data_IF_403663852438
#
_entry.id   IF_403663852438
#
_cell.length_a   1.000
_cell.length_b   1.000
_cell.length_c   1.000
_cell.angle_alpha   90.00
_cell.angle_beta   90.00
_cell.angle_gamma   90.00
#
_symmetry.space_group_name_H-M   'P 1'
#
loop_
_entity.id
_entity.type
_entity.pdbx_description
1 polymer ?
#
# COMPACT_ATOMS: atom_id res chain seq x y z
N UNK A 1 33.80 0.94 -26.14
CA UNK A 1 32.61 0.49 -26.16
C UNK A 1 31.27 1.50 -26.74
N UNK A 2 31.03 1.24 -28.34
CA UNK A 2 30.39 2.28 -28.53
C UNK A 2 28.76 2.63 -28.05
N UNK A 3 28.58 3.77 -27.57
CA UNK A 3 27.64 4.31 -26.91
C UNK A 3 26.37 3.93 -27.85
N UNK A 4 26.49 4.29 -29.09
CA UNK A 4 25.34 4.28 -30.54
C UNK A 4 25.04 2.78 -30.20
N UNK A 5 25.54 1.55 -30.09
CA UNK A 5 25.75 0.27 -29.41
C UNK A 5 24.55 0.14 -28.48
N UNK A 6 25.11 0.84 -26.93
CA UNK A 6 24.36 0.46 -26.21
C UNK A 6 23.13 1.19 -25.86
N UNK A 7 22.91 1.96 -26.44
CA UNK A 7 21.41 2.86 -26.88
C UNK A 7 20.45 1.99 -27.89
N UNK A 8 21.25 0.95 -28.94
CA UNK A 8 21.06 0.24 -29.58
C UNK A 8 19.94 -0.88 -28.79
N UNK A 9 21.31 -1.92 -27.92
CA UNK A 9 20.39 -2.65 -27.24
C UNK A 9 19.29 -2.36 -26.28
N UNK A 10 19.62 -0.92 -25.54
CA UNK A 10 18.30 -0.71 -24.35
C UNK A 10 17.13 -0.56 -25.04
N UNK A 11 17.04 -0.18 -26.45
CA UNK A 11 15.74 -0.02 -27.03
C UNK A 11 14.94 -1.05 -27.61
N UNK A 12 16.19 -2.34 -27.69
CA UNK A 12 15.69 -3.24 -27.89
C UNK A 12 15.38 -4.62 -26.47
N UNK A 13 15.37 -3.90 -25.68
CA UNK A 13 15.04 -4.63 -24.19
C UNK A 13 13.47 -4.51 -24.11
N UNK A 14 13.02 -5.58 -23.89
CA UNK A 14 12.01 -6.13 -23.45
C UNK A 14 11.18 -5.15 -22.92
N UNK A 15 11.43 -4.36 -21.83
CA UNK A 15 10.29 -3.64 -21.13
C UNK A 15 10.67 -2.54 -21.60
N UNK A 16 11.54 -1.84 -22.06
CA UNK A 16 11.83 -0.37 -23.19
C UNK A 16 10.41 -0.68 -24.45
N UNK A 17 10.30 -2.16 -24.98
CA UNK A 17 9.78 -2.02 -25.77
C UNK A 17 7.96 -1.95 -25.76
N UNK A 18 7.62 -2.51 -24.25
CA UNK A 18 6.43 -2.40 -23.60
C UNK A 18 5.93 -1.21 -23.96
N UNK A 19 7.21 -0.22 -23.25
CA UNK A 19 6.33 1.41 -23.14
C UNK A 19 6.33 2.06 -24.68
N UNK A 20 7.21 1.34 -25.77
CA UNK A 20 7.31 2.01 -27.02
C UNK A 20 5.81 1.42 -27.53
N UNK A 21 5.79 0.36 -27.46
CA UNK A 21 4.66 -0.60 -28.24
C UNK A 21 3.39 -0.44 -27.81
N UNK A 22 3.48 -0.04 -26.22
CA UNK A 22 1.41 0.74 -25.62
C UNK A 22 1.96 2.66 -25.45
N UNK A 23 1.34 3.28 -26.67
CA UNK A 23 1.41 4.89 -26.87
C UNK A 23 -0.07 5.14 -25.95
N UNK A 24 -0.05 6.44 -25.66
CA UNK A 24 -1.29 7.05 -25.29
C UNK A 24 -1.15 7.07 -23.87
N UNK A 25 -2.49 6.23 -22.54
CA UNK A 25 -2.43 6.28 -21.02
C UNK A 25 -1.44 5.12 -21.02
N UNK A 26 -0.87 3.83 -20.70
CA UNK A 26 0.05 3.43 -20.59
C UNK A 26 0.89 4.11 -20.20
N UNK A 27 1.55 4.62 -21.46
CA UNK A 27 3.03 5.38 -21.35
C UNK A 27 2.87 6.50 -20.30
N UNK A 28 2.22 7.12 -21.08
CA UNK A 28 2.00 8.51 -19.97
C UNK A 28 2.24 8.29 -18.27
N UNK A 29 1.10 7.55 -18.35
CA UNK A 29 0.76 7.01 -16.34
C UNK A 29 2.00 6.50 -15.84
N UNK A 30 2.81 4.99 -16.38
CA UNK A 30 4.08 4.91 -16.10
C UNK A 30 5.15 5.93 -15.51
N UNK A 31 4.99 7.05 -16.85
CA UNK A 31 6.34 7.93 -16.91
C UNK A 31 6.28 8.94 -15.70
N UNK A 32 4.73 9.33 -15.67
CA UNK A 32 4.28 10.23 -14.42
C UNK A 32 4.56 9.51 -12.96
N UNK A 33 4.44 8.44 -12.71
CA UNK A 33 4.12 7.72 -11.75
C UNK A 33 5.44 8.20 -10.77
N UNK A 34 6.66 8.44 -10.92
CA UNK A 34 7.25 8.87 -9.92
C UNK A 34 6.64 10.13 -9.29
N UNK A 35 6.23 11.14 -10.17
CA UNK A 35 5.52 12.20 -9.50
C UNK A 35 4.73 11.76 -8.19
N UNK A 36 3.47 10.61 -7.50
CA UNK A 36 3.20 10.15 -6.58
C UNK A 36 4.24 9.55 -5.87
N UNK A 37 5.19 8.86 -6.41
CA UNK A 37 6.03 7.62 -5.62
C UNK A 37 7.37 8.44 -4.85
N UNK A 38 7.96 9.31 -5.22
CA UNK A 38 9.42 10.26 -5.06
C UNK A 38 8.29 10.78 -3.68
N UNK A 39 7.86 11.69 -3.96
CA UNK A 39 7.35 12.46 -2.69
C UNK A 39 6.58 11.75 -1.58
N UNK A 40 6.16 10.93 -1.71
CA UNK A 40 5.16 9.94 -1.46
C UNK A 40 6.44 9.40 -0.09
N UNK A 41 7.43 8.67 -0.70
CA UNK A 41 8.20 8.02 0.05
C UNK A 41 9.52 8.50 0.76
N UNK A 42 9.11 10.45 0.52
CA UNK A 42 10.20 11.34 0.98
C UNK A 42 9.34 11.63 2.54
N UNK A 43 8.26 11.38 2.61
CA UNK A 43 7.41 12.01 3.71
C UNK A 43 6.90 10.57 4.48
N UNK A 44 6.44 9.43 4.05
CA UNK A 44 5.96 8.40 4.78
C UNK A 44 6.88 8.20 6.33
N UNK A 45 7.66 8.00 6.02
CA UNK A 45 8.93 7.71 7.57
C UNK A 45 8.51 8.65 8.53
N UNK A 46 8.12 9.90 8.12
CA UNK A 46 7.74 11.00 9.42
C UNK A 46 6.40 11.59 9.43
N UNK A 47 5.29 11.01 8.38
CA UNK A 47 4.26 11.59 8.18
C UNK A 47 3.32 11.76 10.23
N UNK A 48 3.50 10.43 10.79
CA UNK A 48 3.09 10.47 12.06
C UNK A 48 3.81 11.25 12.99
N UNK A 49 5.23 11.21 13.40
CA UNK A 49 5.96 11.63 13.79
C UNK A 49 5.87 13.10 13.57
N UNK A 50 5.63 13.78 12.24
CA UNK A 50 5.24 15.62 12.01
C UNK A 50 4.03 15.36 12.83
N UNK A 51 2.85 14.83 13.04
CA UNK A 51 1.48 14.92 13.57
C UNK A 51 2.06 15.20 14.85
N UNK A 52 2.50 14.12 15.80
CA UNK A 52 2.89 14.24 17.12
C UNK A 52 3.77 15.53 17.54
N UNK A 53 4.81 15.53 17.15
CA UNK A 53 5.53 17.26 17.16
C UNK A 53 4.53 18.15 16.94
N UNK A 54 3.42 18.32 16.08
CA UNK A 54 2.36 19.14 16.10
C UNK A 54 1.35 19.18 17.46
N UNK A 55 1.56 18.54 17.80
CA UNK A 55 0.84 17.65 19.56
C UNK A 55 -0.28 16.95 19.20
N UNK A 56 -0.42 16.33 18.04
CA UNK A 56 -1.61 15.30 18.45
C UNK A 56 -0.64 14.30 18.44
N UNK A 57 -2.12 13.95 19.80
CA UNK A 57 -2.06 12.91 20.63
C UNK A 57 -1.93 11.13 19.89
N UNK A 58 -1.03 10.23 21.02
CA UNK A 58 -1.40 9.12 20.00
C UNK A 58 -2.66 8.64 19.84
N UNK A 59 -3.84 8.67 20.74
CA UNK A 59 -4.89 8.24 20.80
C UNK A 59 -5.46 9.20 19.58
N UNK A 60 -5.21 10.24 19.80
CA UNK A 60 -6.07 11.28 18.01
C UNK A 60 -5.05 10.93 16.98
N UNK A 61 -3.82 10.52 17.33
CA UNK A 61 -3.81 9.68 15.84
C UNK A 61 -4.10 8.42 15.47
N UNK A 62 -4.47 7.36 16.18
CA UNK A 62 -4.97 5.95 16.20
C UNK A 62 -6.71 6.68 15.67
N UNK A 63 -7.55 7.63 16.14
CA UNK A 63 -8.47 8.00 15.89
C UNK A 63 -8.81 8.48 14.38
N UNK A 64 -7.56 9.45 13.98
CA UNK A 64 -7.52 9.26 12.65
C UNK A 64 -7.59 8.26 11.79
N UNK A 65 -6.61 7.29 12.21
CA UNK A 65 -6.40 6.30 11.50
C UNK A 65 -7.89 5.48 11.15
N UNK A 66 -8.55 5.12 12.45
CA UNK A 66 -9.68 4.69 12.53
C UNK A 66 -10.85 4.80 11.59
N UNK A 67 -11.08 6.22 11.94
CA UNK A 67 -11.67 7.27 10.76
C UNK A 67 -11.63 7.45 9.34
N UNK A 68 -10.47 7.35 9.00
CA UNK A 68 -10.18 7.39 7.48
C UNK A 68 -10.33 5.72 7.26
N UNK A 69 -9.97 4.79 7.71
CA UNK A 69 -10.49 3.39 7.60
C UNK A 69 -12.07 3.52 7.21
N UNK A 70 -12.82 3.73 7.95
CA UNK A 70 -14.59 3.38 7.54
C UNK A 70 -14.24 4.44 6.62
N UNK A 71 -14.17 5.79 6.28
CA UNK A 71 -14.74 6.56 5.22
C UNK A 71 -13.64 5.55 4.34
N UNK A 72 -12.46 4.88 4.04
CA UNK A 72 -12.06 4.53 2.74
C UNK A 72 -13.42 3.23 2.55
N UNK A 73 -13.57 2.74 3.55
CA UNK A 73 -14.17 1.69 3.27
C UNK A 73 -15.59 1.86 1.92
N UNK A 74 -16.48 3.11 2.73
CA UNK A 74 -16.89 3.49 1.82
C UNK A 74 -16.50 4.09 0.08
N UNK A 75 -15.63 4.72 0.21
CA UNK A 75 -15.18 5.21 -1.29
C UNK A 75 -14.55 3.92 -1.68
N UNK A 76 -14.27 2.79 -1.33
CA UNK A 76 -13.80 1.88 -1.64
C UNK A 76 -15.03 1.11 -2.93
N UNK A 77 -16.14 1.00 -2.39
CA UNK A 77 -17.18 0.77 -2.84
C UNK A 77 -17.66 1.69 -3.89
N UNK A 78 -17.03 3.04 -3.84
CA UNK A 78 -17.58 3.93 -4.64
C UNK A 78 -17.18 4.39 -5.89
N UNK A 79 -15.50 3.38 -5.89
CA UNK A 79 -14.54 4.11 -6.48
C UNK A 79 -15.26 3.21 -8.12
N UNK A 80 -15.62 1.94 -7.95
CA UNK A 80 -15.91 1.33 -9.81
C UNK A 80 -17.24 1.96 -10.01
N UNK A 81 -18.09 2.21 -8.69
CA UNK A 81 -19.15 2.75 -9.55
C UNK A 81 -18.73 4.22 -10.34
N UNK A 82 -17.92 4.95 -9.72
CA UNK A 82 -17.81 6.17 -10.00
C UNK A 82 -16.58 6.39 -11.78
N UNK A 83 -15.72 5.53 -11.39
CA UNK A 83 -15.11 4.61 -12.65
C UNK A 83 -15.90 4.76 -13.86
N UNK A 84 -17.06 3.95 -13.50
CA UNK A 84 -18.19 3.75 -14.53
C UNK A 84 -19.02 4.35 -14.96
N UNK A 85 -19.28 5.42 -14.15
CA UNK A 85 -20.69 6.76 -14.10
C UNK A 85 -19.33 8.00 -14.88
N UNK A 86 -18.39 8.55 -14.34
CA UNK A 86 -17.82 9.71 -14.68
C UNK A 86 -16.47 9.22 -16.17
N UNK A 87 -16.54 8.15 -15.64
CA UNK A 87 -15.00 7.75 -16.86
C UNK A 87 -13.90 7.18 -16.02
N UNK A 88 -12.97 6.61 -16.36
CA UNK A 88 -12.01 6.60 -15.92
C UNK A 88 -10.90 7.37 -16.30
N UNK A 89 -10.86 8.71 -16.87
CA UNK A 89 -9.98 9.82 -16.88
C UNK A 89 -10.32 10.42 -16.10
N UNK A 90 -11.27 10.91 -15.79
CA UNK A 90 -12.00 11.62 -14.98
C UNK A 90 -11.65 11.16 -13.32
N UNK A 91 -12.55 10.19 -13.42
CA UNK A 91 -12.15 9.62 -11.76
C UNK A 91 -10.66 9.60 -11.42
N UNK A 92 -9.78 9.39 -12.07
CA UNK A 92 -8.36 9.40 -11.89
C UNK A 92 -8.09 10.46 -11.70
N UNK A 93 -8.00 11.69 -12.41
CA UNK A 93 -8.17 13.05 -12.14
C UNK A 93 -8.55 13.24 -10.92
N UNK A 94 -9.61 13.72 -10.86
CA UNK A 94 -10.41 13.89 -8.90
C UNK A 94 -9.59 13.12 -8.08
N UNK A 95 -9.47 11.66 -7.91
CA UNK A 95 -8.86 11.33 -6.98
C UNK A 95 -7.32 11.53 -6.78
N UNK A 96 -6.78 11.98 -8.00
CA UNK A 96 -5.23 12.55 -7.73
C UNK A 96 -4.89 13.65 -6.92
N UNK A 97 -6.05 14.82 -7.86
CA UNK A 97 -6.15 15.96 -7.33
C UNK A 97 -6.79 16.15 -6.03
N UNK A 98 -7.89 15.56 -5.36
CA UNK A 98 -8.43 15.52 -3.88
C UNK A 98 -7.54 15.12 -3.00
N UNK A 99 -7.34 13.49 -3.59
CA UNK A 99 -6.74 12.41 -2.66
C UNK A 99 -5.40 13.13 -2.41
N UNK A 100 -4.55 13.25 -3.06
CA UNK A 100 -2.90 13.68 -2.77
C UNK A 100 -2.91 15.47 -3.48
N UNK A 101 -3.31 16.08 -4.25
CA UNK A 101 -2.98 17.38 -4.14
C UNK A 101 -4.07 18.40 -3.08
N UNK A 102 -4.72 18.47 -3.07
CA UNK A 102 -5.65 18.91 -1.64
C UNK A 102 -5.09 18.37 -0.34
N UNK A 103 -5.35 17.29 -0.27
CA UNK A 103 -5.31 16.65 0.95
C UNK A 103 -3.48 17.37 1.30
N UNK A 104 -2.66 17.37 0.28
CA UNK A 104 -1.38 17.35 0.90
C UNK A 104 -0.94 18.89 0.97
N UNK A 105 -1.93 19.89 0.65
CA UNK A 105 -1.52 21.29 0.58
C UNK A 105 -2.27 21.72 2.19
N UNK A 106 -3.11 20.79 2.41
CA UNK A 106 -3.85 20.59 3.68
C UNK A 106 -3.11 20.17 5.09
N UNK A 107 -2.25 19.22 4.44
CA UNK A 107 -1.06 18.91 5.63
C UNK A 107 -0.54 19.43 5.73
N UNK A 108 -0.10 20.09 4.83
CA UNK A 108 1.56 21.03 4.70
C UNK A 108 1.30 22.52 5.67
N UNK A 109 -0.10 22.87 6.04
CA UNK A 109 -0.40 24.10 6.92
C UNK A 109 -0.99 23.65 8.22
N UNK A 110 -1.23 22.21 8.25
CA UNK A 110 -2.14 21.14 9.48
C UNK A 110 -0.79 21.71 10.81
N UNK A 111 -1.80 21.91 11.80
CA UNK A 111 -1.12 22.23 12.97
C UNK A 111 -1.94 21.97 14.63
N UNK A 112 -3.12 21.26 14.02
CA UNK A 112 -3.83 20.51 14.89
C UNK A 112 -4.72 19.47 14.35
N UNK A 113 -5.58 18.60 15.45
CA UNK A 113 -6.28 17.73 15.39
C UNK A 113 -6.50 17.35 14.28
N UNK A 114 -7.71 18.91 13.90
CA UNK A 114 -9.10 18.75 13.15
C UNK A 114 -8.48 19.03 11.92
N UNK A 115 -7.28 19.67 11.21
CA UNK A 115 -7.04 20.00 9.86
C UNK A 115 -6.48 18.84 9.37
N UNK A 116 -5.47 17.72 10.87
CA UNK A 116 -5.01 16.67 10.19
C UNK A 116 -6.20 15.49 9.62
N UNK A 117 -7.27 15.52 10.46
CA UNK A 117 -8.21 14.77 10.15
C UNK A 117 -8.93 15.21 8.84
N UNK A 118 -9.11 16.51 9.03
CA UNK A 118 -9.60 16.87 7.23
C UNK A 118 -8.64 16.40 6.39
N UNK A 119 -7.91 16.64 6.32
CA UNK A 119 -7.12 16.13 5.32
C UNK A 119 -6.70 14.62 5.41
N UNK A 120 -6.61 13.84 5.76
CA UNK A 120 -6.70 12.72 6.07
C UNK A 120 -8.50 11.88 5.52
N UNK A 121 -9.26 12.52 5.93
CA UNK A 121 -10.28 12.37 4.93
C UNK A 121 -10.39 12.56 3.74
N UNK A 122 -9.56 13.71 3.05
CA UNK A 122 -9.43 14.12 1.61
C UNK A 122 -8.76 13.17 1.24
N UNK A 123 -7.67 12.69 1.64
CA UNK A 123 -6.92 11.49 1.42
C UNK A 123 -7.51 10.37 0.85
N UNK A 124 -8.52 10.09 1.42
CA UNK A 124 -9.79 8.44 1.13
C UNK A 124 -10.13 8.65 -0.21
N UNK A 125 -10.16 9.81 -0.78
CA UNK A 125 -10.59 9.81 -2.44
C UNK A 125 -9.36 8.84 -3.40
N UNK A 126 -8.28 8.80 -2.65
CA UNK A 126 -7.27 7.85 -3.03
C UNK A 126 -8.27 6.54 -3.77
N UNK A 127 -9.10 5.96 -2.36
CA UNK A 127 -9.62 4.70 -3.09
C UNK A 127 -10.19 4.54 -3.98
N UNK A 128 -11.14 6.14 -4.22
CA UNK A 128 -11.88 5.80 -5.83
C UNK A 128 -10.75 5.76 -6.86
N UNK A 129 -9.70 6.47 -7.01
CA UNK A 129 -8.26 6.76 -8.00
C UNK A 129 -7.98 5.04 -7.97
N UNK A 130 -7.65 4.56 -7.01
CA UNK A 130 -7.65 3.59 -7.02
C UNK A 130 -7.54 2.51 -8.22
N UNK A 131 -8.88 2.12 -8.58
CA UNK A 131 -9.71 1.35 -9.64
C UNK A 131 -9.50 2.16 -10.56
N UNK A 132 -9.82 3.45 -10.68
CA UNK A 132 -10.36 3.71 -12.08
C UNK A 132 -8.72 3.93 -13.04
N UNK A 133 -7.11 4.14 -12.25
CA UNK A 133 -5.93 4.19 -12.30
C UNK A 133 -5.56 2.78 -13.12
N UNK A 134 -5.81 1.99 -12.13
CA UNK A 134 -5.80 1.05 -12.74
C UNK A 134 -6.62 0.33 -14.23
N UNK A 135 -7.40 0.49 -13.98
CA UNK A 135 -8.55 0.25 -15.48
C UNK A 135 -7.87 1.50 -16.33
N UNK A 136 -7.21 2.87 -16.44
CA UNK A 136 -6.85 3.64 -17.22
C UNK A 136 -5.45 3.45 -17.98
N UNK A 137 -4.65 2.52 -16.92
CA UNK A 137 -3.58 1.83 -17.25
C UNK A 137 -3.67 0.52 -18.36
N UNK A 138 -4.45 -0.21 -18.14
CA UNK A 138 -4.53 -1.53 -18.57
C UNK A 138 -5.45 -1.60 -19.49
N UNK A 139 -6.62 -0.98 -19.58
CA UNK A 139 -7.63 -1.56 -20.43
C UNK A 139 -7.50 -1.15 -22.43
N UNK A 140 -6.42 -0.19 -22.47
CA UNK A 140 -5.97 0.27 -24.07
C UNK A 140 -4.94 -0.49 -23.94
N UNK A 141 -4.03 -0.96 -23.44
CA UNK A 141 -3.01 -1.72 -23.34
C UNK A 141 -3.41 -3.17 -24.57
N UNK A 142 -1.86 -3.30 -24.65
CA UNK A 142 -1.96 -4.93 -25.47
C UNK A 142 -1.84 -6.08 -24.02
N UNK A 143 -2.87 -7.10 -24.70
CA UNK A 143 -2.73 -8.34 -23.60
C UNK A 143 -1.22 -8.72 -23.64
N UNK A 144 -0.50 -8.51 -24.23
CA UNK A 144 0.55 -9.52 -23.75
C UNK A 144 1.45 -8.15 -23.02
N UNK A 145 1.55 -7.30 -23.31
CA UNK A 145 2.42 -6.35 -22.37
C UNK A 145 1.87 -5.89 -21.18
N UNK A 146 0.83 -6.56 -20.62
CA UNK A 146 0.29 -6.08 -19.43
C UNK A 146 1.13 -6.43 -18.00
N UNK A 147 2.16 -7.44 -18.57
CA UNK A 147 3.15 -7.89 -17.32
C UNK A 147 4.08 -6.92 -17.40
N UNK A 148 4.56 -6.61 -18.21
CA UNK A 148 5.34 -5.61 -18.37
C UNK A 148 5.03 -4.27 -18.05
N UNK A 149 4.01 -3.46 -18.05
CA UNK A 149 3.32 -2.22 -17.45
C UNK A 149 3.29 -2.89 -16.06
N UNK A 150 3.17 -3.47 -15.82
CA UNK A 150 2.85 -3.92 -13.88
C UNK A 150 4.13 -4.04 -13.37
N UNK A 151 5.13 -4.60 -14.31
CA UNK A 151 6.34 -4.78 -14.09
C UNK A 151 7.00 -3.07 -14.01
N UNK A 152 6.59 -1.96 -14.57
CA UNK A 152 7.10 -0.69 -14.87
C UNK A 152 6.88 -0.06 -13.34
N UNK A 153 5.24 -0.46 -12.99
CA UNK A 153 4.81 0.23 -11.66
C UNK A 153 5.76 -0.08 -10.69
N UNK A 154 5.85 -1.01 -10.77
CA UNK A 154 6.86 -2.02 -9.12
C UNK A 154 8.43 -1.49 -9.09
N UNK A 155 8.97 -1.28 -10.54
CA UNK A 155 10.31 -0.74 -10.78
C UNK A 155 10.31 0.64 -10.10
N UNK A 156 9.12 1.64 -11.06
CA UNK A 156 9.00 3.08 -10.14
C UNK A 156 8.72 3.15 -8.71
N UNK A 157 7.87 2.04 -8.52
CA UNK A 157 8.08 2.28 -6.80
C UNK A 157 9.14 1.73 -5.95
N UNK A 158 9.67 0.58 -6.33
CA UNK A 158 11.20 0.14 -5.98
C UNK A 158 12.31 1.34 -5.97
N UNK A 159 12.14 2.37 -7.16
CA UNK A 159 13.12 3.31 -7.42
C UNK A 159 12.83 4.69 -6.39
N UNK A 160 11.42 4.86 -6.43
CA UNK A 160 10.93 6.19 -5.46
C UNK A 160 11.75 5.85 -4.08
N UNK A 161 11.77 4.62 -3.38
CA UNK A 161 11.98 4.33 -2.01
C UNK A 161 13.66 4.77 -1.65
N UNK A 162 14.06 4.80 -3.21
CA UNK A 162 15.81 4.99 -2.63
C UNK A 162 15.82 6.51 -2.49
N UNK A 163 15.05 7.44 -2.98
CA UNK A 163 15.37 8.93 -2.30
C UNK A 163 14.38 9.27 -1.03
N UNK A 164 14.48 8.16 -0.25
CA UNK A 164 13.54 8.46 1.22
C UNK A 164 14.62 8.74 2.23
N UNK A 165 16.55 8.18 1.93
CA UNK A 165 16.96 9.13 2.43
C UNK A 165 17.59 10.58 2.24
N UNK A 166 17.44 11.47 1.46
CA UNK A 166 17.40 12.85 0.78
C UNK A 166 16.50 13.42 2.42
N UNK A 167 14.97 12.98 2.30
CA UNK A 167 14.25 13.50 3.50
C UNK A 167 15.08 13.52 5.18
N UNK A 168 15.84 12.62 5.50
CA UNK A 168 16.36 12.15 6.36
C UNK A 168 17.69 13.59 6.98
N UNK A 169 18.37 13.60 5.49
CA UNK A 169 19.45 14.69 5.59
C UNK A 169 18.57 15.68 5.73
N UNK A 170 18.01 16.64 4.89
CA UNK A 170 17.27 17.72 5.72
C UNK A 170 16.39 17.43 6.63
N UNK A 171 16.34 16.69 7.52
CA UNK A 171 15.33 16.45 9.29
C UNK A 171 16.59 17.16 9.60
N UNK A 172 17.33 16.50 9.84
CA UNK A 172 18.87 16.11 10.77
C UNK A 172 19.36 17.57 10.83
N UNK A 173 18.93 18.65 9.30
CA UNK A 173 19.42 19.74 9.32
C UNK A 173 18.57 20.86 9.53
N UNK A 174 17.48 20.96 9.91
CA UNK A 174 16.21 21.72 10.00
C UNK A 174 15.16 21.59 10.65
N UNK A 175 15.37 19.76 11.38
CA UNK A 175 14.32 19.61 11.92
C UNK A 175 12.94 18.83 10.97
N UNK A 176 11.98 18.33 11.66
CA UNK A 176 10.78 17.55 11.34
C UNK A 176 9.91 18.47 10.63
N UNK A 177 9.33 19.43 11.52
CA UNK A 177 8.28 20.31 11.22
C UNK A 177 8.40 21.24 9.66
N UNK A 178 9.69 22.26 9.94
CA UNK A 178 9.72 22.68 8.43
C UNK A 178 9.80 22.03 7.33
N UNK A 179 10.64 20.87 7.34
CA UNK A 179 10.73 19.94 6.06
C UNK A 179 10.03 19.30 6.10
N UNK A 180 8.53 18.47 6.24
CA UNK A 180 7.77 18.03 6.12
C UNK A 180 6.42 18.65 5.48
N UNK A 181 6.53 19.98 5.99
CA UNK A 181 5.42 21.04 5.39
C UNK A 181 6.16 21.21 4.07
N UNK A 182 7.29 21.55 3.31
CA UNK A 182 7.75 21.70 2.68
C UNK A 182 7.81 20.86 1.80
N UNK A 183 7.88 19.50 1.89
CA UNK A 183 7.50 18.11 0.93
C UNK A 183 6.11 18.08 0.65
N UNK A 184 5.47 17.89 1.75
CA UNK A 184 4.08 18.52 1.34
C UNK A 184 3.57 19.11 0.79
N UNK A 185 3.87 20.14 0.31
CA UNK A 185 3.73 21.66 -0.41
C UNK A 185 4.22 20.78 -2.15
N UNK A 186 5.58 20.28 -1.82
CA UNK A 186 6.13 19.69 -3.31
C UNK A 186 5.25 18.95 -3.95
N UNK A 187 5.32 17.83 -2.67
CA UNK A 187 3.77 16.72 -3.16
C UNK A 187 2.85 17.41 -3.66
N UNK A 188 2.19 18.09 -2.66
CA UNK A 188 0.37 18.75 -3.86
C UNK A 188 0.99 19.66 -4.90
N UNK A 189 2.02 20.22 -5.21
CA UNK A 189 2.58 20.39 -6.69
C UNK A 189 2.90 19.42 -7.54
N UNK A 190 3.24 18.31 -7.44
CA UNK A 190 3.33 17.28 -8.37
C UNK A 190 2.18 16.56 -8.46
N UNK A 191 1.71 16.30 -7.43
CA UNK A 191 -0.07 15.97 -7.88
C UNK A 191 -0.70 16.72 -8.74
N UNK A 192 -1.00 17.90 -8.61
CA UNK A 192 -1.73 18.61 -9.52
C UNK A 192 -1.16 19.17 -10.97
N UNK A 193 0.15 18.51 -11.00
CA UNK A 193 1.05 18.63 -12.54
C UNK A 193 0.73 17.35 -12.70
N UNK A 194 0.74 16.17 -12.11
CA UNK A 194 0.21 14.57 -12.21
C UNK A 194 -0.84 15.08 -12.82
N UNK A 195 -1.89 15.82 -12.30
CA UNK A 195 -3.31 15.83 -12.95
C UNK A 195 -3.66 16.76 -14.32
N UNK A 196 -2.60 17.45 -14.20
CA UNK A 196 -2.84 18.43 -15.63
C UNK A 196 -2.20 17.52 -16.91
N UNK A 197 -1.15 16.64 -16.55
CA UNK A 197 -0.32 16.20 -17.34
C UNK A 197 -1.55 14.63 -17.83
N UNK A 198 -1.95 14.13 -16.76
CA UNK A 198 -3.39 12.83 -17.33
C UNK A 198 -4.46 13.97 -17.98
N UNK A 199 -4.82 14.95 -17.48
CA UNK A 199 -5.52 15.96 -18.37
C UNK A 199 -5.39 15.59 -19.89
N UNK A 200 -3.78 16.25 -19.96
CA UNK A 200 -3.71 16.33 -21.61
C UNK A 200 -3.24 15.54 -21.93
N UNK A 201 -2.61 14.53 -22.20
CA UNK A 201 -1.78 13.09 -22.91
C UNK A 201 -2.63 12.08 -22.38
N UNK A 202 -3.91 12.02 -21.59
CA UNK A 202 -4.78 10.68 -21.34
C UNK A 202 -5.76 10.96 -22.17
N UNK A 203 -6.65 9.93 -22.48
CA UNK A 203 -7.88 10.09 -22.78
C UNK A 203 -9.09 8.75 -22.77
N UNK A 204 -10.19 9.10 -22.96
CA UNK A 204 -11.28 7.92 -21.89
C UNK A 204 -10.75 6.86 -22.25
N UNK A 205 -10.77 5.66 -21.75
CA UNK A 205 -10.15 4.18 -22.59
C UNK A 205 -11.67 3.99 -23.17
N UNK A 206 -11.88 2.89 -24.30
CA UNK A 206 -12.98 2.66 -25.25
C UNK A 206 -13.88 1.97 -23.98
N UNK A 207 -13.45 1.31 -22.95
CA UNK A 207 -14.17 0.20 -22.03
C UNK A 207 -15.16 1.50 -21.54
N UNK A 208 -14.20 2.25 -20.81
CA UNK A 208 -14.45 3.49 -20.05
C UNK A 208 -16.26 4.44 -21.06
N UNK A 209 -16.08 4.23 -22.43
CA UNK A 209 -16.99 4.73 -22.98
C UNK A 209 -17.87 4.33 -22.93
N UNK A 210 -18.14 2.92 -23.09
CA UNK A 210 -19.06 1.70 -23.31
C UNK A 210 -19.64 2.13 -21.98
N UNK A 211 -19.08 1.29 -20.44
CA UNK A 211 -19.28 1.41 -19.06
C UNK A 211 -20.33 2.66 -19.13
N UNK A 212 -19.92 4.26 -18.92
CA UNK A 212 -20.52 5.01 -18.93
C UNK A 212 -21.73 5.38 -19.68
N UNK A 213 -21.66 4.52 -21.22
CA UNK A 213 -23.11 5.06 -21.62
C UNK A 213 -23.88 4.02 -20.98
N UNK A 214 -23.84 2.98 -20.79
CA UNK A 214 -24.47 2.13 -20.09
C UNK A 214 -25.19 2.04 -18.83
N UNK A 215 -24.09 2.69 -17.93
CA UNK A 215 -24.39 3.20 -16.60
C UNK A 215 -25.21 4.14 -16.66
N UNK A 216 -25.51 5.13 -17.69
CA UNK A 216 -25.88 6.45 -17.92
C UNK A 216 -27.55 6.60 -16.88
N UNK A 217 -28.36 5.80 -16.93
CA UNK A 217 -29.30 5.64 -16.27
C UNK A 217 -29.83 5.02 -15.27
N UNK A 218 -28.44 3.90 -14.84
CA UNK A 218 -28.61 2.90 -13.77
C UNK A 218 -28.64 4.05 -12.47
N UNK A 219 -29.06 3.86 -11.27
CA UNK A 219 -28.74 4.71 -10.07
C UNK A 219 -27.53 3.45 -9.11
N UNK A 220 -26.63 4.57 -8.40
CA UNK A 220 -25.75 4.62 -7.34
C UNK A 220 -26.18 3.20 -6.88
N UNK A 221 -27.45 3.70 -6.25
CA UNK A 221 -28.15 2.50 -5.33
C UNK A 221 -27.99 1.10 -5.68
N UNK A 222 -28.64 0.98 -7.19
CA UNK A 222 -28.73 0.03 -7.60
C UNK A 222 -27.42 -1.07 -8.03
N UNK A 223 -26.52 -0.08 -8.53
CA UNK A 223 -25.11 -0.55 -8.57
C UNK A 223 -24.46 -1.37 -7.50
N UNK A 224 -24.90 -0.62 -6.29
CA UNK A 224 -24.16 -0.94 -5.24
C UNK A 224 -24.89 -2.09 -4.33
N UNK A 225 -26.15 -2.49 -4.68
CA UNK A 225 -27.25 -3.79 -4.73
C UNK A 225 -26.52 -5.01 -5.48
N UNK A 226 -25.82 -4.94 -6.66
CA UNK A 226 -24.65 -5.96 -6.96
C UNK A 226 -24.19 -6.61 -6.10
N UNK A 227 -23.43 -5.57 -5.06
CA UNK A 227 -22.32 -6.29 -4.37
C UNK A 227 -23.32 -6.86 -3.14
N UNK A 228 -24.75 -7.21 -2.81
CA UNK A 228 -25.29 -7.79 -1.73
C UNK A 228 -24.84 -9.45 -2.00
N UNK A 229 -25.15 -9.55 -3.39
CA UNK A 229 -25.29 -11.15 -3.75
C UNK A 229 -24.30 -11.99 -3.55
N UNK A 230 -22.88 -11.07 -3.19
CA UNK A 230 -21.77 -11.66 -3.46
C UNK A 230 -21.36 -11.85 -1.83
N UNK A 231 -22.30 -11.78 -0.80
CA UNK A 231 -21.85 -11.68 0.50
C UNK A 231 -21.56 -12.97 1.33
N UNK A 232 -22.85 -13.62 0.35
CA UNK A 232 -23.06 -14.89 1.10
C UNK A 232 -22.32 -15.96 0.14
N UNK A 233 -21.65 -15.47 -0.81
CA UNK A 233 -20.70 -16.25 -1.24
C UNK A 233 -19.11 -16.59 -0.40
N UNK A 234 -19.24 -15.42 -0.57
CA UNK A 234 -17.41 -14.70 0.64
C UNK A 234 -17.94 -15.74 1.97
N UNK A 235 -19.11 -15.51 2.26
CA UNK A 235 -18.98 -16.27 4.04
C UNK A 235 -18.86 -17.52 3.83
N UNK A 236 -19.81 -18.37 2.47
CA UNK A 236 -20.10 -19.65 2.62
C UNK A 236 -18.85 -20.49 2.40
N UNK A 237 -17.66 -19.66 1.83
CA UNK A 237 -15.87 -20.29 1.79
C UNK A 237 -15.21 -20.62 3.00
N UNK A 238 -15.52 -21.10 3.54
CA UNK A 238 -13.82 -21.64 4.63
C UNK A 238 -12.73 -21.30 4.68
N UNK A 239 -12.34 -21.39 3.09
CA UNK A 239 -10.77 -21.45 2.69
C UNK A 239 -10.77 -19.73 2.61
N UNK A 240 -11.42 -18.93 1.67
CA UNK A 240 -11.90 -17.77 1.90
C UNK A 240 -11.37 -16.99 3.05
N UNK A 241 -12.48 -17.65 3.80
CA UNK A 241 -12.90 -16.25 5.09
C UNK A 241 -11.09 -17.02 6.41
N UNK A 242 -10.55 -18.07 6.27
CA UNK A 242 -9.34 -17.97 6.75
C UNK A 242 -8.36 -17.47 6.32
N UNK A 243 -8.54 -17.09 4.73
CA UNK A 243 -7.61 -16.38 4.22
C UNK A 243 -7.55 -14.57 4.46
N UNK A 244 -8.96 -14.50 4.32
CA UNK A 244 -9.17 -13.17 5.22
C UNK A 244 -8.93 -12.83 6.13
N UNK A 245 -9.40 -13.62 7.42
CA UNK A 245 -8.66 -13.40 8.64
C UNK A 245 -7.34 -13.66 9.05
N UNK A 246 -6.40 -14.35 7.90
CA UNK A 246 -4.91 -13.71 8.03
C UNK A 246 -4.77 -12.21 7.37
N UNK A 247 -5.22 -12.07 6.18
CA UNK A 247 -5.19 -10.60 5.69
C UNK A 247 -5.84 -9.43 6.46
N UNK A 248 -6.44 -9.52 7.53
CA UNK A 248 -6.50 -8.48 8.54
C UNK A 248 -5.93 -8.70 9.33
N UNK A 249 -5.47 -9.92 10.16
CA UNK A 249 -4.44 -9.79 10.85
C UNK A 249 -3.37 -8.99 10.41
N UNK A 250 -2.38 -9.33 9.25
CA UNK A 250 -1.22 -8.67 8.71
C UNK A 250 -1.86 -7.74 8.59
N UNK A 251 -3.02 -6.86 7.70
CA UNK A 251 -3.23 -5.20 7.50
C UNK A 251 -3.05 -4.69 9.48
N UNK A 252 -3.73 -4.92 9.89
CA UNK A 252 -3.46 -4.18 11.54
C UNK A 252 -2.35 -4.24 11.97
N UNK A 253 -1.05 -5.34 11.54
CA UNK A 253 0.47 -5.36 11.74
C UNK A 253 0.96 -4.26 11.47
N UNK A 254 0.12 -4.34 9.92
CA UNK A 254 0.95 -3.39 9.46
C UNK A 254 0.74 -1.63 9.60
N UNK A 255 -0.48 -1.39 9.81
CA UNK A 255 -1.17 -0.31 10.74
C UNK A 255 -0.35 0.29 11.51
N UNK A 256 0.04 -0.89 12.61
CA UNK A 256 0.75 -0.50 13.46
C UNK A 256 2.37 0.04 13.17
N UNK A 257 2.81 -1.24 12.46
CA UNK A 257 4.02 -1.06 11.66
C UNK A 257 4.56 0.00 10.74
N UNK A 258 3.47 0.94 10.30
CA UNK A 258 3.68 2.40 9.68
C UNK A 258 3.60 2.82 10.63
N UNK A 259 2.40 2.90 11.06
CA UNK A 259 1.97 4.46 11.77
C UNK A 259 2.76 4.76 13.18
N UNK A 260 2.99 3.40 14.21
CA UNK A 260 3.86 3.92 15.53
C UNK A 260 5.31 3.53 15.56
N UNK A 261 5.47 3.18 14.85
CA UNK A 261 7.15 2.41 14.75
C UNK A 261 8.15 3.85 14.57
N UNK A 262 7.63 4.92 13.61
CA UNK A 262 8.65 6.14 13.77
C UNK A 262 8.58 6.73 15.51
N UNK A 263 7.54 6.71 16.09
CA UNK A 263 7.13 7.14 17.07
C UNK A 263 7.94 6.19 18.51
N UNK A 264 8.09 4.72 18.17
CA UNK A 264 8.41 4.02 18.63
C UNK A 264 10.11 4.02 18.84
N UNK A 265 10.53 4.38 17.84
CA UNK A 265 12.14 4.35 17.83
C UNK A 265 12.78 6.06 17.99
N UNK A 266 12.04 7.03 17.94
CA UNK A 266 12.45 8.13 18.50
C UNK A 266 12.15 8.46 19.93
N UNK A 267 10.63 8.12 20.18
CA UNK A 267 10.83 8.79 21.80
C UNK A 267 10.81 7.96 22.93
N UNK A 268 10.91 6.59 22.56
CA UNK A 268 10.89 5.38 23.32
C UNK A 268 12.36 4.98 23.30
N UNK A 269 13.01 4.47 22.00
CA UNK A 269 14.04 4.39 21.83
C UNK A 269 15.38 5.53 22.19
N UNK A 270 14.97 6.46 21.74
CA UNK A 270 15.98 7.53 21.40
C UNK A 270 17.03 7.88 20.39
N UNK A 271 16.55 6.96 19.33
CA UNK A 271 17.06 7.40 18.06
C UNK A 271 17.12 8.80 17.37
N UNK A 272 17.65 8.90 16.45
CA UNK A 272 18.10 9.94 15.70
C UNK A 272 17.04 9.51 14.65
N UNK A 273 16.08 11.38 14.61
CA UNK A 273 14.92 11.04 13.45
C UNK A 273 15.42 10.88 11.93
N UNK A 274 16.60 11.04 11.36
CA UNK A 274 16.63 11.03 10.15
C UNK A 274 16.99 9.24 10.03
N UNK A 275 17.67 8.62 10.61
CA UNK A 275 17.51 6.79 10.47
C UNK A 275 16.31 6.96 10.52
N UNK A 276 15.14 7.44 10.29
CA UNK A 276 13.50 6.77 9.84
C UNK A 276 13.85 6.90 8.10
N UNK A 277 14.63 6.98 7.86
CA UNK A 277 14.31 7.50 5.88
C UNK A 277 15.30 5.86 5.70
N UNK A 278 16.12 5.68 6.63
CA UNK A 278 16.94 4.38 6.20
C UNK A 278 16.38 3.29 6.28
N UNK A 279 15.39 2.78 7.58
CA UNK A 279 14.44 1.98 7.46
C UNK A 279 13.55 0.83 5.83
N UNK A 280 13.10 2.44 5.65
CA UNK A 280 12.51 1.75 4.32
C UNK A 280 13.53 0.88 3.22
N UNK A 281 14.78 1.99 2.84
CA UNK A 281 15.77 1.14 2.02
C UNK A 281 16.47 -0.24 2.62
N UNK A 282 16.32 -0.30 4.07
CA UNK A 282 16.83 -1.58 4.10
C UNK A 282 16.18 -2.70 3.70
N UNK A 283 14.54 -2.97 4.37
CA UNK A 283 13.76 -3.28 4.09
C UNK A 283 13.57 -3.93 2.98
N UNK A 284 13.02 -3.26 2.22
CA UNK A 284 13.29 -2.95 0.60
C UNK A 284 14.41 -4.12 -0.06
N UNK A 285 15.96 -3.25 0.50
CA UNK A 285 17.25 -4.24 -0.38
C UNK A 285 16.64 -5.45 0.45
N UNK A 286 16.33 -6.16 1.62
CA UNK A 286 16.18 -7.46 1.88
C UNK A 286 15.37 -7.90 1.81
N UNK A 287 14.22 -7.46 1.28
CA UNK A 287 13.15 -7.93 0.27
C UNK A 287 13.83 -8.46 -1.29
N UNK A 288 14.09 -7.29 -1.38
CA UNK A 288 14.21 -8.08 -3.04
C UNK A 288 15.86 -8.88 -3.38
N UNK A 289 16.97 -9.10 -1.74
CA UNK A 289 17.88 -10.08 -1.86
C UNK A 289 17.45 -11.43 -1.41
N UNK A 290 16.12 -11.45 -1.21
CA UNK A 290 15.41 -12.31 -0.56
C UNK A 290 14.62 -13.19 -1.96
N UNK A 291 14.15 -12.68 -2.09
CA UNK A 291 12.99 -12.40 -3.75
C UNK A 291 13.98 -13.31 -4.30
N UNK A 292 14.70 -12.70 -4.90
CA UNK A 292 15.61 -12.82 -6.16
C UNK A 292 16.70 -14.07 -6.06
N UNK A 293 17.33 -14.46 -4.48
CA UNK A 293 18.32 -15.60 -4.15
C UNK A 293 17.62 -16.05 -3.00
N UNK A 294 16.46 -16.29 -2.75
CA UNK A 294 15.43 -17.99 -1.60
C UNK A 294 14.42 -18.01 -2.38
N UNK A 295 13.56 -16.93 -2.63
CA UNK A 295 12.48 -17.75 -3.31
C UNK A 295 12.01 -18.55 -4.18
N UNK A 296 13.23 -18.54 -5.14
CA UNK A 296 12.69 -19.71 -6.46
C UNK A 296 12.94 -20.93 -5.76
N UNK A 297 14.17 -21.15 -4.26
CA UNK A 297 14.07 -22.39 -3.82
C UNK A 297 13.34 -22.58 -3.34
N UNK A 298 12.00 -22.40 -2.53
CA UNK A 298 10.94 -22.89 -1.74
C UNK A 298 9.91 -22.87 -2.64
N UNK A 299 9.14 -24.24 -2.60
CA UNK A 299 8.48 -25.09 -3.31
C UNK A 299 6.97 -24.41 -3.74
N UNK A 300 6.77 -23.75 -4.55
CA UNK A 300 5.61 -22.91 -4.82
C UNK A 300 4.32 -23.52 -4.38
N UNK A 301 4.02 -24.95 -4.61
CA UNK A 301 2.85 -25.47 -4.25
C UNK A 301 2.66 -25.79 -2.28
N UNK A 302 3.89 -25.52 -1.70
CA UNK A 302 3.69 -25.20 -0.52
C UNK A 302 3.29 -24.24 0.49
N UNK A 303 2.39 -24.14 1.14
CA UNK A 303 1.96 -22.55 1.71
C UNK A 303 2.06 -22.58 3.08
N UNK A 304 1.44 -23.71 3.67
CA UNK A 304 1.53 -23.59 5.25
C UNK A 304 2.67 -23.53 6.37
N UNK A 305 3.82 -24.48 5.71
CA UNK A 305 4.83 -24.33 6.13
C UNK A 305 5.96 -23.02 6.25
N UNK A 306 5.74 -22.50 5.15
CA UNK A 306 6.89 -20.93 4.63
C UNK A 306 5.40 -19.62 5.38
N UNK A 307 4.34 -19.78 5.25
CA UNK A 307 3.57 -19.15 5.88
C UNK A 307 4.21 -18.91 7.58
N UNK A 308 3.63 -20.20 8.24
CA UNK A 308 4.07 -20.44 9.62
C UNK A 308 5.13 -20.11 9.88
N UNK A 309 6.33 -20.53 9.14
CA UNK A 309 7.71 -19.71 9.10
C UNK A 309 8.16 -18.08 9.49
N UNK A 310 7.42 -17.50 8.45
CA UNK A 310 7.12 -15.91 7.56
C UNK A 310 6.34 -15.32 8.92
N UNK A 311 5.18 -15.91 10.08
CA UNK A 311 4.96 -15.53 10.90
C UNK A 311 5.46 -15.60 12.21
N UNK A 312 6.25 -16.86 12.35
CA UNK A 312 7.12 -17.16 13.05
C UNK A 312 8.33 -16.18 13.73
N UNK A 313 9.02 -15.85 12.05
CA UNK A 313 9.81 -14.75 11.78
C UNK A 313 8.93 -12.93 12.29
N UNK A 314 8.07 -12.98 11.99
CA UNK A 314 7.09 -11.75 12.09
C UNK A 314 7.27 -11.76 13.96
N UNK A 315 6.91 -12.77 14.56
CA UNK A 315 6.79 -12.78 15.94
C UNK A 315 8.41 -12.56 16.65
N UNK A 316 9.39 -13.01 16.22
CA UNK A 316 10.81 -12.87 16.60
C UNK A 316 11.77 -11.64 16.42
N UNK A 317 10.55 -10.91 15.12
CA UNK A 317 11.22 -9.63 14.85
C UNK A 317 10.64 -8.69 15.80
N UNK A 318 9.13 -8.55 16.26
CA UNK A 318 8.43 -7.80 17.62
C UNK A 318 9.12 -8.31 18.53
N UNK A 319 9.65 -9.46 18.89
CA UNK A 319 10.24 -9.41 20.31
C UNK A 319 11.68 -8.88 20.51
N UNK A 320 12.22 -8.82 19.13
CA UNK A 320 13.86 -8.08 19.15
C UNK A 320 13.42 -6.29 19.48
N UNK A 321 11.84 -5.87 18.89
CA UNK A 321 12.13 -4.52 18.86
C UNK A 321 11.60 -4.02 20.28
N UNK A 322 10.14 -5.24 21.14
CA UNK A 322 10.03 -4.45 22.61
C UNK A 322 11.34 -4.85 23.32
N UNK A 323 12.08 -5.71 23.26
CA UNK A 323 12.99 -5.85 24.10
C UNK A 323 14.59 -4.88 23.87
N UNK A 324 14.51 -4.19 22.74
CA UNK A 324 15.45 -3.29 22.31
C UNK A 324 15.82 -2.32 23.25
N UNK A 325 17.15 -2.39 24.03
CA UNK A 325 17.59 -1.15 24.80
C UNK A 325 17.48 0.08 24.32
N UNK A 326 17.65 1.06 24.95
CA UNK A 326 17.61 2.71 24.52
C UNK A 326 18.84 2.81 24.12
N UNK A 327 18.63 3.65 22.77
CA UNK A 327 20.05 4.04 21.81
C UNK A 327 20.62 2.97 21.09
N UNK A 328 19.70 1.80 20.92
CA UNK A 328 20.73 0.47 20.57
C UNK A 328 20.03 0.34 18.80
N UNK A 329 20.64 0.86 18.17
CA UNK A 329 20.68 1.47 16.40
C UNK A 329 20.58 -0.18 15.77
N UNK A 330 21.37 -1.10 16.16
CA UNK A 330 21.57 -2.53 15.57
C UNK A 330 20.61 -3.21 16.08
N UNK A 331 19.96 -3.35 16.94
CA UNK A 331 18.66 -4.01 17.39
C UNK A 331 17.69 -3.82 16.43
N UNK A 332 16.94 -2.63 16.17
CA UNK A 332 16.14 -1.80 15.16
C UNK A 332 16.75 -2.41 13.42
N UNK A 333 17.92 -2.65 13.12
CA UNK A 333 18.01 -2.84 11.88
C UNK A 333 18.59 -4.35 12.30
N UNK A 334 18.13 -5.28 13.07
CA UNK A 334 17.98 -6.57 13.13
C UNK A 334 16.49 -6.80 13.23
N UNK A 335 15.95 -6.10 13.77
CA UNK A 335 14.06 -5.91 13.60
C UNK A 335 14.15 -5.69 12.19
N UNK A 336 14.16 -4.73 11.44
CA UNK A 336 14.00 -4.31 10.21
C UNK A 336 14.28 -5.62 9.09
N UNK A 337 15.94 -6.03 9.63
CA UNK A 337 15.69 -6.84 8.62
C UNK A 337 15.31 -8.67 8.67
N UNK A 338 15.00 -8.94 9.82
CA UNK A 338 13.97 -10.40 10.05
C UNK A 338 12.45 -10.28 9.70
N UNK A 339 11.80 -8.60 9.63
CA UNK A 339 10.60 -8.35 9.37
C UNK A 339 10.63 -8.71 7.90
N UNK A 340 11.73 -7.85 7.26
CA UNK A 340 11.71 -8.09 5.29
C UNK A 340 11.85 -9.18 5.33
N UNK A 341 12.54 -10.35 6.14
CA UNK A 341 12.81 -12.32 5.74
C UNK A 341 11.25 -12.14 5.70
N UNK A 342 10.35 -12.03 6.40
CA UNK A 342 9.28 -12.79 6.79
C UNK A 342 8.34 -12.20 6.05
N UNK A 343 8.33 -10.84 5.36
CA UNK A 343 7.45 -10.38 4.50
C UNK A 343 7.55 -10.64 3.26
N UNK A 344 8.66 -11.29 3.07
CA UNK A 344 9.11 -11.55 1.31
C UNK A 344 8.36 -13.31 1.44
N UNK A 345 7.88 -13.59 3.01
CA UNK A 345 8.03 -15.01 2.64
C UNK A 345 6.24 -15.21 3.06
N UNK A 346 5.40 -14.07 3.69
CA UNK A 346 4.57 -14.27 3.70
C UNK A 346 3.14 -13.66 2.44
N UNK A 347 3.80 -12.82 2.24
CA UNK A 347 2.57 -11.35 1.17
C UNK A 347 2.43 -12.38 0.21
N UNK A 348 3.88 -12.95 -0.36
CA UNK A 348 3.12 -13.60 -2.03
C UNK A 348 2.28 -14.41 -1.55
N UNK A 349 2.68 -15.33 -0.79
CA UNK A 349 1.99 -16.76 -0.46
C UNK A 349 0.47 -16.51 0.39
N UNK A 350 0.25 -15.25 1.27
CA UNK A 350 -0.53 -14.74 1.08
C UNK A 350 -1.62 -14.69 -0.02
N UNK A 351 -1.45 -13.83 -0.66
CA UNK A 351 -1.87 -13.40 -1.69
C UNK A 351 -2.09 -14.50 -2.95
N UNK A 352 -1.12 -15.45 -2.93
CA UNK A 352 -1.61 -16.40 -3.92
C UNK A 352 -2.21 -17.24 -2.94
N UNK A 353 -2.49 -17.58 -1.47
CA UNK A 353 -3.40 -18.44 -1.19
C UNK A 353 -4.65 -18.10 -1.33
N UNK A 354 -5.32 -16.42 -1.44
CA UNK A 354 -6.47 -15.58 -1.44
C UNK A 354 -7.12 -16.45 -2.61
N UNK A 355 -6.48 -15.70 -3.73
CA UNK A 355 -6.31 -16.31 -5.32
C UNK A 355 -6.74 -17.68 -5.79
N UNK A 356 -6.63 -18.57 -5.25
CA UNK A 356 -6.53 -20.16 -5.35
C UNK A 356 -7.94 -20.47 -4.25
N UNK A 357 -8.26 -19.60 -3.84
CA UNK A 357 -9.75 -20.07 -3.21
C UNK A 357 -10.52 -18.89 -3.98
N UNK A 358 -11.04 -18.44 -4.80
CA UNK A 358 -11.87 -17.33 -5.32
C UNK A 358 -11.81 -17.64 -6.61
N UNK A 359 -13.25 -17.93 -7.01
CA UNK A 359 -13.63 -18.26 -8.46
C UNK A 359 -13.48 -17.33 -9.27
N UNK A 360 -12.68 -18.02 -10.53
CA UNK A 360 -12.03 -17.27 -11.64
C UNK A 360 -12.90 -16.25 -12.16
N UNK A 361 -14.21 -16.93 -12.14
CA UNK A 361 -15.24 -15.76 -13.17
C UNK A 361 -15.66 -14.28 -12.16
N UNK A 362 -15.82 -14.47 -10.79
CA UNK A 362 -15.94 -13.47 -9.70
C UNK A 362 -15.05 -12.76 -8.91
N UNK A 363 -13.82 -13.01 -9.54
CA UNK A 363 -12.41 -12.71 -9.03
C UNK A 363 -12.10 -11.15 -8.69
N UNK A 364 -12.28 -10.33 -9.27
CA UNK A 364 -12.48 -8.96 -9.32
C UNK A 364 -13.38 -8.32 -8.70
N UNK A 365 -14.68 -8.83 -8.82
CA UNK A 365 -15.79 -8.34 -7.63
C UNK A 365 -15.34 -8.56 -6.15
N UNK A 366 -15.16 -10.53 -5.63
CA UNK A 366 -14.80 -10.61 -4.52
C UNK A 366 -13.34 -9.95 -3.89
N UNK A 367 -12.18 -9.76 -4.74
CA UNK A 367 -10.95 -8.94 -4.27
C UNK A 367 -11.52 -7.92 -3.73
N UNK A 368 -12.62 -6.88 -4.47
CA UNK A 368 -12.85 -6.27 -3.51
C UNK A 368 -13.92 -5.93 -2.86
N UNK A 369 -14.58 -6.63 -2.53
CA UNK A 369 -15.49 -7.03 -1.41
C UNK A 369 -13.96 -7.43 -0.17
N UNK A 370 -13.56 -8.05 0.09
CA UNK A 370 -12.60 -8.58 0.57
C UNK A 370 -11.56 -7.37 1.74
N UNK A 371 -11.12 -6.54 -0.03
CA UNK A 371 -10.33 -5.82 0.39
C UNK A 371 -11.25 -4.43 1.18
N UNK A 372 -12.61 -4.50 1.16
CA UNK A 372 -13.26 -3.39 1.81
C UNK A 372 -14.06 -4.14 3.21
N UNK A 373 -14.34 -5.29 3.53
CA UNK A 373 -13.68 -5.56 4.66
C UNK A 373 -12.97 -6.44 5.35
N UNK A 374 -11.54 -6.25 4.67
CA UNK A 374 -10.06 -5.99 5.74
C UNK A 374 -10.17 -4.48 6.22
N UNK A 375 -10.52 -3.54 5.40
CA UNK A 375 -10.15 -2.65 5.94
C UNK A 375 -11.53 -2.32 6.85
N UNK A 376 -12.55 -2.53 6.80
CA UNK A 376 -13.51 -2.23 7.95
C UNK A 376 -13.26 -3.01 8.94
N UNK A 377 -12.98 -4.48 8.76
CA UNK A 377 -12.68 -5.00 10.39
C UNK A 377 -11.47 -4.89 10.95
N UNK A 378 -10.61 -4.05 10.06
CA UNK A 378 -9.02 -3.71 10.70
C UNK A 378 -9.52 -1.87 11.03
N UNK A 379 -10.27 -1.57 11.09
CA UNK A 379 -10.89 -0.02 11.56
C UNK A 379 -10.80 0.31 13.07
N UNK A 380 -11.30 -0.93 13.61
CA UNK A 380 -10.97 -0.30 15.40
C UNK A 380 -9.47 -0.86 15.78
N UNK A 381 -8.78 -1.35 14.56
CA UNK A 381 -7.57 -1.18 15.92
C UNK A 381 -6.74 0.14 15.18
N UNK A 382 -6.52 0.42 14.49
CA UNK A 382 -5.81 1.78 14.74
C UNK A 382 -6.28 2.62 16.05
N UNK A 383 -7.54 2.74 16.50
CA UNK A 383 -8.03 3.55 17.75
C UNK A 383 -6.95 3.09 18.92
N UNK A 384 -7.24 1.36 18.69
CA UNK A 384 -6.68 0.71 20.34
C UNK A 384 -5.62 0.71 19.79
N UNK A 385 -4.96 0.74 18.79
CA UNK A 385 -2.95 0.88 18.62
C UNK A 385 -2.96 2.26 18.95
N UNK A 386 -3.26 3.14 18.97
CA UNK A 386 -3.46 4.46 19.37
C UNK A 386 -3.36 4.77 20.88
N UNK A 387 -4.33 4.33 21.34
CA UNK A 387 -4.49 4.14 22.67
C UNK A 387 -3.81 2.92 23.52
N UNK A 388 -3.17 2.15 23.00
CA UNK A 388 -2.03 1.53 23.63
C UNK A 388 -0.98 2.11 23.35
N UNK A 389 -0.53 2.74 22.36
CA UNK A 389 0.60 3.72 22.42
C UNK A 389 0.79 4.92 23.17
N UNK A 390 -0.49 5.75 23.69
CA UNK A 390 -0.52 6.24 24.79
C UNK A 390 -0.11 5.43 26.58
N UNK A 391 -0.72 4.31 26.63
CA UNK A 391 -0.22 3.78 27.82
C UNK A 391 1.31 3.11 28.17
N UNK A 392 2.26 2.61 27.08
CA UNK A 392 3.27 2.09 26.68
C UNK A 392 3.57 2.43 25.18
N UNK A 393 4.67 3.08 24.42
CA UNK A 393 5.06 2.28 23.01
C UNK A 393 5.44 1.68 22.96
N UNK A 394 5.36 0.57 23.96
CA UNK A 394 5.84 -1.32 23.34
C UNK A 394 4.59 -1.99 23.49
N UNK A 395 3.31 -1.36 23.71
CA UNK A 395 1.92 -2.36 24.02
C UNK A 395 1.42 -2.59 22.36
N UNK A 396 1.32 -1.52 21.62
CA UNK A 396 1.15 -1.71 20.07
C UNK A 396 1.92 -3.01 19.41
N UNK A 397 3.06 -3.28 19.64
CA UNK A 397 4.30 -4.39 19.24
C UNK A 397 3.97 -5.53 19.85
N UNK A 398 3.57 -5.17 21.25
CA UNK A 398 3.40 -6.35 22.10
C UNK A 398 2.21 -7.42 21.20
N UNK A 399 0.60 -6.24 21.31
CA UNK A 399 -0.08 -6.74 20.65
C UNK A 399 -0.05 -7.57 19.32
N UNK A 400 0.58 -7.05 18.66
CA UNK A 400 1.04 -8.15 17.17
C UNK A 400 1.79 -9.27 17.37
N UNK A 401 2.50 -9.51 18.14
CA UNK A 401 2.67 -11.01 18.75
C UNK A 401 1.54 -11.82 19.06
N UNK A 402 0.61 -11.21 19.76
CA UNK A 402 -1.04 -12.11 19.90
C UNK A 402 -1.60 -12.40 18.84
N UNK A 403 -1.43 -11.44 17.76
CA UNK A 403 -1.90 -11.33 16.38
C UNK A 403 -1.32 -12.53 15.46
N UNK A 404 0.10 -12.38 15.62
CA UNK A 404 1.04 -13.67 15.12
C UNK A 404 0.73 -14.90 15.54
N UNK A 405 0.26 -15.01 16.77
CA UNK A 405 -0.17 -16.54 17.31
C UNK A 405 -1.37 -16.69 16.57
N UNK A 406 -2.57 -15.82 17.12
CA UNK A 406 -3.76 -16.25 16.24
C UNK A 406 -3.71 -16.30 14.76
N UNK A 407 -2.56 -16.15 13.93
CA UNK A 407 -2.55 -16.04 12.88
C UNK A 407 -1.79 -17.52 12.59
N UNK A 408 -0.94 -17.72 13.28
CA UNK A 408 -0.58 -19.13 13.13
C UNK A 408 -1.31 -20.27 13.38
N UNK A 409 -2.59 -19.85 14.48
CA UNK A 409 -3.14 -21.14 14.76
C UNK A 409 -4.20 -21.28 13.46
N UNK A 410 -5.31 -20.41 12.71
CA UNK A 410 -5.60 -20.05 11.60
C UNK A 410 -4.98 -21.16 10.36
N UNK A 411 -3.46 -20.62 10.27
CA UNK A 411 -3.11 -21.27 9.40
C UNK A 411 -2.64 -22.64 9.73
N UNK A 412 -2.32 -23.50 10.69
CA UNK A 412 -2.68 -24.53 11.13
C UNK A 412 -3.88 -25.32 10.71
N UNK A 413 -4.66 -24.72 10.27
CA UNK A 413 -6.13 -25.28 10.06
C UNK A 413 -6.47 -24.80 8.53
N UNK A 414 -5.48 -24.68 7.45
CA UNK A 414 -5.87 -24.06 6.21
C UNK A 414 -5.13 -25.43 5.39
N UNK A 415 -5.92 -26.16 4.59
CA UNK A 415 -5.80 -27.31 3.86
C UNK A 415 -4.74 -26.59 2.60
N UNK A 416 -3.94 -26.92 2.73
CA UNK A 416 -3.50 -27.07 0.98
C UNK A 416 -3.95 -26.60 -0.10
N UNK A 417 -4.19 -26.27 -1.05
CA UNK A 417 -4.42 -26.47 -2.42
C UNK A 417 -3.99 -27.22 -2.67
N UNK A 418 -4.30 -28.26 -3.60
CA UNK A 418 -4.20 -29.05 -4.34
C UNK A 418 -3.72 -28.89 -5.89
N UNK A 419 -2.34 -28.00 -5.80
CA UNK A 419 -1.99 -27.61 -7.21
C UNK A 419 -1.34 -28.63 -7.99
N UNK A 420 -2.27 -29.26 -9.12
CA UNK A 420 -1.59 -30.21 -10.01
C UNK A 420 -0.70 -29.72 -10.53
N UNK A 421 0.45 -30.66 -10.68
CA UNK A 421 2.10 -30.43 -10.86
C UNK A 421 1.95 -30.06 -12.48
N UNK A 422 1.03 -30.31 -13.56
CA UNK A 422 0.90 -30.27 -14.79
C UNK A 422 1.52 -28.83 -15.37
N UNK A 423 1.04 -27.68 -14.21
CA UNK A 423 1.05 -26.23 -15.43
C UNK A 423 1.97 -25.38 -14.02
N UNK A 424 3.20 -25.91 -13.88
CA UNK A 424 4.29 -25.28 -13.25
C UNK A 424 5.68 -25.64 -14.01
#
# INVERSE_FOLDING_TARGET
MNLKAKIRGLKEHPLVQVLANNGGNPRTLVLIEPLWGIPYNLIAPFATLYMYTQGVTDVQIGLILSVTMVVQVFFSFFGGILADKLGRKFTTMMGDFFGWGMACLVWSVSHNFWLFLAAAVLNCFEQINQTAWYCLLIEDARPKDLVGLYTWVNIGGLVAIFFAPLSGLFVNSYSVVPVVRVLYLVFSLTMIAKTIITFKFCHETRQGKIRRAETRNVSVFQMLGEYRHLIPSLLHSRGVLKAVAVSVILYIVNIVNTNFFSLYVTQRLGLSENLLAVFPILNAAVMLIFMVGIQHRISVTKFRVPLWIGLALYGVAALLLIFSPANSVGFVFLYVFVSAVAAALVNPRKDALLQLNINPQERARLNALIMASTIALSSPFGYLAGWLSSVDRRLPFAFTLVLFVIAMLVICRVQEPQVEEKDA
#
